data_IF_891973625649
#
_entry.id   IF_891973625649
#
_cell.length_a   1.000
_cell.length_b   1.000
_cell.length_c   1.000
_cell.angle_alpha   90.00
_cell.angle_beta   90.00
_cell.angle_gamma   90.00
#
_symmetry.space_group_name_H-M   'P 1'
#
loop_
_entity.id
_entity.type
_entity.pdbx_description
1 polymer ?
#
# COMPACT_ATOMS: atom_id res chain seq x y z
N UNK A 1 8.85 -33.53 16.08
CA UNK A 1 9.38 -32.63 16.88
C UNK A 1 9.89 -31.63 15.41
N UNK A 2 9.28 -30.56 15.54
CA UNK A 2 9.51 -29.48 14.23
C UNK A 2 10.66 -29.22 14.46
N UNK A 3 12.08 -29.80 13.22
CA UNK A 3 13.39 -29.47 12.99
C UNK A 3 13.48 -27.71 13.19
N UNK A 4 13.81 -27.59 14.40
CA UNK A 4 14.44 -26.06 14.92
C UNK A 4 15.44 -25.52 13.26
N UNK A 5 16.34 -26.25 12.99
CA UNK A 5 17.16 -25.94 11.48
C UNK A 5 16.74 -25.89 11.03
N UNK A 6 15.35 -26.78 10.28
CA UNK A 6 14.20 -26.62 8.84
C UNK A 6 13.97 -25.63 8.86
N UNK A 7 13.39 -24.97 9.97
CA UNK A 7 12.56 -23.86 10.32
C UNK A 7 13.53 -22.47 9.18
N UNK A 8 14.21 -22.44 10.63
CA UNK A 8 15.51 -21.89 10.32
C UNK A 8 16.01 -21.24 8.94
N UNK A 9 16.02 -22.24 7.99
CA UNK A 9 16.67 -22.61 6.49
C UNK A 9 15.16 -22.24 5.74
N UNK A 10 14.12 -22.35 6.01
CA UNK A 10 12.34 -22.02 5.52
C UNK A 10 12.95 -20.60 5.81
N UNK A 11 13.02 -19.84 6.75
CA UNK A 11 12.57 -18.37 7.09
C UNK A 11 13.62 -17.80 6.13
N UNK A 12 15.07 -17.99 6.48
CA UNK A 12 16.00 -17.07 5.18
C UNK A 12 15.07 -17.63 3.96
N UNK A 13 15.40 -18.58 3.83
CA UNK A 13 14.95 -18.87 2.01
C UNK A 13 13.77 -17.67 1.63
N UNK A 14 12.77 -18.20 2.52
CA UNK A 14 11.06 -17.06 2.70
C UNK A 14 11.43 -15.76 2.58
N UNK A 15 12.78 -15.24 3.30
CA UNK A 15 13.16 -13.99 3.16
C UNK A 15 13.83 -13.36 2.08
N UNK A 16 15.11 -14.26 1.45
CA UNK A 16 15.55 -14.03 -0.12
C UNK A 16 14.51 -13.62 -0.88
N UNK A 17 13.55 -14.69 -0.93
CA UNK A 17 12.94 -14.32 -1.89
C UNK A 17 11.88 -13.05 -1.63
N UNK A 18 11.14 -12.57 -0.83
CA UNK A 18 10.58 -11.55 -0.65
C UNK A 18 11.64 -10.38 -0.93
N UNK A 19 12.80 -10.24 -0.73
CA UNK A 19 14.03 -9.17 -0.71
C UNK A 19 14.01 -9.06 -2.29
N UNK A 20 13.88 -10.38 -3.14
CA UNK A 20 14.05 -9.99 -4.32
C UNK A 20 13.01 -9.28 -5.33
N UNK A 21 11.83 -9.71 -4.72
CA UNK A 21 10.67 -9.73 -5.07
C UNK A 21 10.28 -8.43 -4.48
N UNK A 22 10.47 -7.72 -3.70
CA UNK A 22 10.75 -6.01 -3.26
C UNK A 22 11.58 -5.41 -4.39
N UNK A 23 12.81 -5.95 -4.48
CA UNK A 23 13.34 -5.27 -5.42
C UNK A 23 12.81 -4.47 -6.71
N UNK A 24 12.14 -6.17 -7.15
CA UNK A 24 11.82 -6.21 -8.78
C UNK A 24 10.32 -5.17 -8.63
N UNK A 25 9.65 -5.28 -7.15
CA UNK A 25 7.94 -4.66 -7.42
C UNK A 25 8.37 -3.32 -6.89
N UNK A 26 9.04 -3.12 -6.32
CA UNK A 26 8.94 -1.69 -5.89
C UNK A 26 10.36 -0.48 -6.37
N UNK A 27 11.49 -0.98 -7.20
CA UNK A 27 12.95 -0.67 -7.58
C UNK A 27 12.43 -0.60 -9.24
N UNK A 28 11.87 -2.23 -9.97
CA UNK A 28 12.56 -2.02 -10.79
C UNK A 28 10.79 -1.94 -11.90
N UNK A 29 9.98 -1.85 -10.79
CA UNK A 29 8.50 -2.04 -11.14
C UNK A 29 8.39 -3.23 -12.64
N UNK A 30 8.79 -4.32 -12.28
CA UNK A 30 8.69 -5.47 -12.95
C UNK A 30 8.24 -6.32 -12.30
N UNK A 31 7.16 -6.85 -11.57
CA UNK A 31 7.28 -8.03 -10.67
C UNK A 31 6.83 -9.31 -11.79
N UNK A 32 7.90 -10.27 -10.81
CA UNK A 32 7.63 -11.85 -11.30
C UNK A 32 6.59 -12.72 -11.01
N UNK A 33 5.83 -11.91 -10.27
CA UNK A 33 4.86 -12.70 -9.11
C UNK A 33 3.26 -11.83 -9.14
N UNK A 34 2.56 -12.42 -8.93
CA UNK A 34 0.73 -11.42 -8.53
C UNK A 34 1.22 -11.14 -6.74
N UNK A 35 0.62 -9.54 -6.94
CA UNK A 35 0.61 -9.41 -5.70
C UNK A 35 0.22 -10.41 -4.42
N UNK A 36 -0.93 -11.49 -5.13
CA UNK A 36 -1.74 -12.27 -4.39
C UNK A 36 -0.66 -13.42 -3.47
N UNK A 37 0.31 -13.88 -4.33
CA UNK A 37 1.47 -14.81 -4.39
C UNK A 37 2.58 -13.93 -3.95
N UNK A 38 2.74 -12.29 -3.46
CA UNK A 38 4.00 -11.78 -2.71
C UNK A 38 3.18 -12.02 -1.16
N UNK A 39 1.99 -11.27 -1.30
CA UNK A 39 1.23 -11.86 -0.01
C UNK A 39 1.38 -13.01 0.61
N UNK A 40 1.13 -13.81 0.08
CA UNK A 40 1.06 -15.14 0.80
C UNK A 40 2.93 -15.72 0.95
N UNK A 41 3.92 -15.28 0.35
CA UNK A 41 4.97 -15.53 0.57
C UNK A 41 5.31 -14.90 1.93
N UNK A 42 4.72 -13.46 2.55
CA UNK A 42 4.51 -12.50 3.16
C UNK A 42 3.91 -13.28 4.59
N UNK A 43 3.22 -13.94 4.01
CA UNK A 43 2.21 -14.52 5.26
C UNK A 43 2.98 -15.80 5.60
N UNK A 44 3.69 -16.33 5.25
CA UNK A 44 3.90 -18.04 5.55
C UNK A 44 5.22 -17.26 5.94
N UNK A 45 6.04 -16.03 5.36
CA UNK A 45 6.87 -15.85 6.84
C UNK A 45 6.57 -15.41 8.04
N UNK A 46 5.70 -14.98 8.27
CA UNK A 46 5.23 -14.40 9.30
C UNK A 46 4.84 -15.32 10.36
N UNK A 47 4.10 -16.91 9.83
CA UNK A 47 3.65 -17.83 10.36
C UNK A 47 4.72 -18.95 10.91
N UNK A 48 6.12 -18.66 9.91
CA UNK A 48 7.21 -19.01 10.58
C UNK A 48 8.01 -18.25 11.88
N UNK A 49 7.92 -17.30 11.80
CA UNK A 49 8.60 -15.65 12.67
C UNK A 49 7.14 -16.51 13.90
N UNK A 50 6.19 -16.67 13.77
CA UNK A 50 5.60 -16.91 15.34
C UNK A 50 5.68 -17.96 15.83
N UNK A 51 6.19 -19.02 15.00
CA UNK A 51 6.89 -20.21 15.96
C UNK A 51 8.52 -20.19 16.44
N UNK A 52 8.84 -19.31 16.41
CA UNK A 52 10.65 -19.13 16.70
C UNK A 52 10.56 -17.79 16.95
N UNK A 53 10.22 -17.37 18.48
CA UNK A 53 9.88 -16.46 19.20
C UNK A 53 11.17 -15.57 19.35
N UNK A 54 12.58 -16.67 19.74
CA UNK A 54 13.61 -16.27 19.54
C UNK A 54 14.36 -15.52 18.37
N UNK A 55 13.54 -15.26 17.48
CA UNK A 55 14.32 -14.54 15.68
C UNK A 55 13.45 -13.38 15.38
N UNK A 56 13.20 -12.94 16.57
CA UNK A 56 12.17 -11.53 16.23
C UNK A 56 13.29 -9.97 15.97
N UNK A 57 14.50 -10.43 15.58
CA UNK A 57 15.41 -8.88 15.57
C UNK A 57 16.10 -8.92 14.12
N UNK A 58 15.49 -9.48 13.26
CA UNK A 58 16.00 -9.15 12.27
C UNK A 58 15.12 -7.61 11.47
N UNK A 59 15.41 -7.37 11.18
CA UNK A 59 14.84 -5.75 10.22
C UNK A 59 13.98 -6.22 9.21
N UNK A 60 13.03 -6.39 9.08
CA UNK A 60 11.85 -6.83 8.33
C UNK A 60 11.66 -4.74 7.39
N UNK A 61 12.11 -4.56 6.48
CA UNK A 61 12.12 -3.53 5.72
C UNK A 61 10.60 -2.76 5.42
N UNK A 62 10.31 -1.30 6.04
CA UNK A 62 8.68 -1.80 5.40
C UNK A 62 8.38 -1.30 4.17
N UNK A 63 9.75 -1.19 3.29
CA UNK A 63 9.74 -0.65 1.46
C UNK A 63 11.01 -1.66 1.19
N UNK A 64 10.80 -0.66 -0.22
CA UNK A 64 12.21 -1.05 -0.99
C UNK A 64 13.34 0.54 -1.04
N UNK A 65 14.70 0.16 -0.72
CA UNK A 65 15.64 1.69 -0.82
C UNK A 65 14.84 2.42 -2.16
N UNK A 66 15.44 3.87 -1.48
CA UNK A 66 14.91 4.74 -2.66
C UNK A 66 15.91 4.81 -3.74
N UNK A 67 15.33 4.65 -5.22
CA UNK A 67 16.27 4.58 -6.66
C UNK A 67 17.70 6.14 -6.50
N UNK A 68 18.82 5.22 -6.43
CA UNK A 68 20.04 6.37 -6.48
C UNK A 68 20.01 7.49 -7.84
N UNK A 69 19.16 7.41 -8.80
CA UNK A 69 19.01 8.09 -9.68
C UNK A 69 17.87 9.84 -9.16
N UNK A 70 17.39 9.46 -8.09
CA UNK A 70 16.61 10.36 -7.67
C UNK A 70 17.02 10.75 -6.13
N UNK A 71 17.38 12.51 -6.13
CA UNK A 71 17.55 13.14 -4.55
C UNK A 71 16.61 12.26 -3.69
N UNK A 72 17.36 12.27 -2.46
CA UNK A 72 16.53 11.07 -1.44
C UNK A 72 15.84 12.56 -0.42
N UNK A 73 15.00 12.20 0.07
CA UNK A 73 13.87 13.07 0.91
C UNK A 73 13.68 11.90 2.33
N UNK A 74 14.32 12.52 3.16
CA UNK A 74 13.74 11.98 4.58
C UNK A 74 12.74 12.17 5.07
N UNK A 75 11.43 11.04 5.64
CA UNK A 75 10.50 11.74 6.30
C UNK A 75 10.28 11.97 7.88
N UNK A 76 9.98 13.00 8.17
CA UNK A 76 9.63 13.87 9.01
C UNK A 76 9.35 12.44 10.27
N UNK A 77 8.05 12.32 10.33
CA UNK A 77 7.28 11.01 10.49
C UNK A 77 7.32 10.19 9.30
N UNK A 78 7.53 8.47 10.18
CA UNK A 78 7.69 7.08 8.75
C UNK A 78 6.31 7.20 8.28
N UNK A 79 6.59 6.65 7.04
CA UNK A 79 5.31 6.57 6.41
C UNK A 79 5.17 4.91 6.06
N UNK A 80 4.56 4.58 7.59
CA UNK A 80 4.48 3.06 7.95
C UNK A 80 3.86 2.03 6.75
N UNK A 81 3.84 0.85 6.44
CA UNK A 81 2.69 -0.02 5.93
C UNK A 81 1.92 -0.18 7.46
N UNK A 82 0.85 -1.22 6.24
CA UNK A 82 -0.38 -1.59 7.54
C UNK A 82 -0.11 -2.63 7.62
N UNK A 83 -0.83 -2.86 8.76
CA UNK A 83 -1.09 -4.60 8.99
C UNK A 83 -1.88 -5.18 8.22
N UNK A 84 -1.94 -5.97 7.31
CA UNK A 84 -3.29 -6.91 6.78
C UNK A 84 -4.01 -7.85 7.87
N UNK A 85 -5.12 -7.91 7.09
CA UNK A 85 -6.04 -8.95 7.47
C UNK A 85 -6.53 -9.39 5.87
N UNK A 86 -6.56 -11.36 5.76
CA UNK A 86 -7.21 -11.57 5.10
C UNK A 86 -8.62 -12.18 4.90
N UNK A 87 -9.17 -12.51 6.43
CA UNK A 87 -9.87 -13.04 6.72
C UNK A 87 -11.27 -11.88 7.99
N UNK A 88 -12.22 -12.49 7.89
CA UNK A 88 -12.78 -11.67 9.33
C UNK A 88 -12.72 -11.84 10.41
N UNK A 89 -11.60 -12.86 11.43
CA UNK A 89 -11.35 -13.26 12.18
C UNK A 89 -10.21 -12.22 12.31
N UNK A 90 -9.46 -11.84 11.31
CA UNK A 90 -8.12 -10.88 11.52
C UNK A 90 -8.64 -9.67 11.73
N UNK A 91 -9.77 -9.03 11.27
CA UNK A 91 -10.63 -7.77 11.43
C UNK A 91 -11.31 -7.55 12.62
N UNK A 92 -12.17 -8.74 13.13
CA UNK A 92 -12.44 -9.06 14.34
C UNK A 92 -11.35 -8.92 15.82
N UNK A 93 -10.55 -9.47 15.58
CA UNK A 93 -9.14 -9.42 16.09
C UNK A 93 -8.46 -8.26 16.47
N UNK A 94 -8.16 -7.28 15.50
CA UNK A 94 -7.73 -5.98 15.20
C UNK A 94 -8.90 -5.02 16.05
N UNK A 95 -9.93 -5.12 16.19
CA UNK A 95 -11.33 -5.04 16.71
C UNK A 95 -11.08 -4.92 18.46
N UNK A 96 -11.03 -6.11 18.46
CA UNK A 96 -10.76 -6.69 19.71
C UNK A 96 -9.42 -6.18 20.71
N UNK A 97 -8.14 -5.89 19.79
CA UNK A 97 -7.24 -5.73 20.62
C UNK A 97 -6.97 -3.81 20.58
N UNK A 98 -7.49 -3.23 19.55
CA UNK A 98 -7.92 -1.74 19.47
C UNK A 98 -8.89 -1.41 20.97
N UNK A 99 -9.68 -2.17 21.12
CA UNK A 99 -10.52 -1.95 22.14
C UNK A 99 -10.16 -2.73 23.74
N UNK A 100 -9.17 -3.00 23.72
CA UNK A 100 -8.48 -4.11 25.25
C UNK A 100 -7.80 -3.14 25.26
N UNK A 101 -7.09 -2.81 24.34
CA UNK A 101 -5.47 -1.58 24.87
C UNK A 101 -6.12 -0.03 24.83
N UNK A 102 -7.10 0.09 24.86
CA UNK A 102 -7.68 1.85 24.95
C UNK A 102 -8.53 1.35 25.98
N UNK A 103 -9.32 0.15 26.06
CA UNK A 103 -10.03 0.34 27.65
C UNK A 103 -11.23 0.86 27.12
N UNK A 104 -11.94 0.93 25.83
CA UNK A 104 -12.93 1.40 25.74
C UNK A 104 -13.95 0.28 24.75
N UNK A 105 -15.55 0.30 25.09
CA UNK A 105 -15.97 -0.67 24.32
C UNK A 105 -16.54 -0.06 23.29
N UNK A 106 -16.69 1.34 23.10
CA UNK A 106 -17.30 1.61 21.71
C UNK A 106 -16.15 2.67 21.31
N UNK A 107 -15.55 2.13 19.94
CA UNK A 107 -15.01 2.83 19.34
C UNK A 107 -14.99 2.93 17.57
N UNK A 108 -15.16 4.27 17.18
CA UNK A 108 -15.50 4.97 15.88
C UNK A 108 -14.42 4.01 15.19
N UNK A 109 -14.58 3.78 13.59
CA UNK A 109 -14.13 3.20 13.03
C UNK A 109 -14.13 3.97 11.24
N UNK A 110 -13.21 4.49 10.68
CA UNK A 110 -13.47 5.12 9.88
C UNK A 110 -13.28 4.06 8.18
N UNK A 111 -13.91 3.31 7.67
CA UNK A 111 -13.51 2.21 6.56
C UNK A 111 -13.44 3.39 4.91
N UNK A 112 -12.16 3.31 4.19
CA UNK A 112 -11.96 4.15 3.52
C UNK A 112 -11.49 2.81 2.19
N UNK A 113 -10.91 3.16 1.30
CA UNK A 113 -10.95 2.40 -0.07
C UNK A 113 -9.11 2.47 0.31
N UNK A 114 -8.57 0.75 0.11
CA UNK A 114 -7.66 1.13 -0.34
C UNK A 114 -6.97 0.82 -1.65
N UNK A 115 -6.76 2.24 -2.10
CA UNK A 115 -6.09 2.19 -3.40
C UNK A 115 -4.84 1.72 -3.90
N UNK A 116 -5.09 1.26 -5.05
CA UNK A 116 -3.72 0.44 -5.44
C UNK A 116 -3.51 1.39 -6.43
N UNK A 117 -2.18 2.50 -5.94
CA UNK A 117 -1.11 2.91 -6.37
C UNK A 117 0.22 3.13 -5.54
N UNK A 118 0.76 4.52 -5.80
CA UNK A 118 2.13 4.77 -5.43
C UNK A 118 1.85 5.48 -4.24
N UNK A 119 2.11 5.68 -2.93
CA UNK A 119 1.99 6.31 -1.67
C UNK A 119 3.36 7.58 -2.10
N UNK A 120 2.47 8.89 -1.72
CA UNK A 120 3.32 10.23 -1.64
C UNK A 120 3.16 10.93 -0.37
N UNK A 121 4.07 11.72 0.12
CA UNK A 121 3.97 13.01 0.92
C UNK A 121 4.27 14.27 0.48
N UNK A 122 3.87 14.62 0.55
CA UNK A 122 3.52 16.54 -0.15
C UNK A 122 3.91 17.45 0.67
N UNK A 123 4.69 17.81 1.11
CA UNK A 123 5.40 19.04 2.56
C UNK A 123 4.43 20.50 1.78
N UNK A 124 4.05 21.24 2.50
CA UNK A 124 3.86 22.64 1.75
C UNK A 124 4.41 23.37 3.34
N UNK A 125 4.61 25.01 3.15
CA UNK A 125 5.56 25.52 3.98
C UNK A 125 4.96 26.65 3.63
N UNK A 126 4.42 27.27 4.81
CA UNK A 126 3.02 28.43 4.90
C UNK A 126 2.18 28.58 3.33
N UNK A 127 1.37 27.22 3.29
CA UNK A 127 0.38 27.27 2.19
C UNK A 127 1.57 26.79 0.62
N UNK A 128 2.29 26.93 0.75
CA UNK A 128 3.25 26.40 -0.60
C UNK A 128 3.91 25.58 -0.44
N UNK A 129 3.49 24.96 -2.03
CA UNK A 129 3.98 23.15 -2.34
C UNK A 129 5.29 23.88 -2.28
N UNK A 130 6.03 23.25 -1.40
CA UNK A 130 7.96 22.95 -1.31
C UNK A 130 8.42 21.53 -1.95
N UNK A 131 8.00 20.33 -1.19
CA UNK A 131 8.28 19.50 -1.38
C UNK A 131 7.62 18.01 -2.16
N UNK A 132 7.50 16.94 -2.86
CA UNK A 132 7.16 15.72 -2.22
C UNK A 132 8.27 14.56 -2.21
N UNK A 133 7.56 13.63 -1.88
CA UNK A 133 8.67 12.27 -1.68
C UNK A 133 7.83 11.19 -2.31
N UNK A 134 8.27 9.56 -2.49
CA UNK A 134 7.68 8.62 -2.33
C UNK A 134 7.97 8.19 -1.06
N UNK A 135 7.40 7.21 -0.99
CA UNK A 135 7.39 6.03 0.25
C UNK A 135 8.41 5.69 0.75
N UNK A 136 9.44 5.35 -0.19
CA UNK A 136 10.76 4.46 0.18
C UNK A 136 10.36 3.36 0.44
N UNK A 137 11.66 3.81 1.46
CA UNK A 137 11.83 2.69 2.57
C UNK A 137 10.88 2.51 3.78
N UNK A 138 10.03 3.91 4.04
CA UNK A 138 9.43 4.05 4.86
C UNK A 138 9.65 4.88 5.58
N UNK A 139 11.45 5.47 5.79
CA UNK A 139 12.19 6.97 6.87
C UNK A 139 12.64 7.75 5.26
N UNK A 140 12.62 7.26 3.94
CA UNK A 140 13.87 7.82 3.23
C UNK A 140 13.11 7.14 1.83
N UNK A 141 12.21 8.51 1.01
CA UNK A 141 11.86 8.66 -0.12
C UNK A 141 12.56 8.69 -1.35
N UNK A 142 12.07 8.79 -2.74
CA UNK A 142 12.57 9.68 -4.06
C UNK A 142 12.13 10.81 -4.21
N UNK A 143 13.02 11.97 -4.48
CA UNK A 143 12.52 13.33 -4.19
C UNK A 143 11.63 13.43 -5.79
N UNK A 144 10.16 13.45 -5.82
CA UNK A 144 9.49 13.38 -6.70
C UNK A 144 8.53 14.60 -6.80
N UNK A 145 9.13 15.82 -6.40
CA UNK A 145 8.35 17.50 -6.55
C UNK A 145 7.81 18.02 -7.80
N UNK A 146 8.79 17.91 -8.56
CA UNK A 146 8.76 18.15 -10.11
C UNK A 146 7.51 17.36 -10.48
N UNK A 147 7.66 16.12 -10.28
CA UNK A 147 6.68 15.12 -10.84
C UNK A 147 5.26 14.68 -10.32
N UNK A 148 5.11 15.60 -9.23
CA UNK A 148 3.46 15.49 -8.39
C UNK A 148 3.33 16.99 -8.42
N UNK A 149 3.94 18.11 -9.24
CA UNK A 149 3.61 19.23 -9.72
C UNK A 149 3.30 19.12 -10.79
N UNK A 150 3.15 18.22 -11.65
CA UNK A 150 2.65 18.07 -13.01
C UNK A 150 1.42 17.55 -13.11
N UNK A 151 1.13 16.89 -11.81
CA UNK A 151 -0.32 16.20 -11.41
C UNK A 151 -1.37 16.96 -12.06
N UNK A 152 -2.55 17.18 -12.62
CA UNK A 152 -3.52 17.95 -12.91
C UNK A 152 -4.57 17.83 -11.38
N UNK A 153 -4.76 19.25 -11.35
CA UNK A 153 -5.57 19.73 -9.94
C UNK A 153 -5.01 18.83 -8.29
N UNK A 154 -3.14 18.88 -8.76
CA UNK A 154 -2.55 19.27 -7.27
C UNK A 154 -2.40 20.41 -6.98
N UNK A 155 -3.35 20.58 -5.54
CA UNK A 155 -2.96 22.00 -4.91
C UNK A 155 -1.28 22.35 -4.93
N UNK A 156 -0.77 23.45 -5.59
CA UNK A 156 0.22 24.22 -5.29
C UNK A 156 0.34 25.41 -4.45
N UNK A 157 -0.93 25.70 -3.98
CA UNK A 157 -0.89 26.77 -2.97
C UNK A 157 -2.13 26.48 -2.18
N UNK A 158 -1.92 26.57 -0.91
CA UNK A 158 -3.02 25.94 0.25
C UNK A 158 -3.52 27.42 1.07
N UNK A 159 -4.71 28.20 0.58
CA UNK A 159 -5.18 29.20 1.47
C UNK A 159 -5.38 29.31 2.85
N UNK A 160 -4.66 30.28 3.19
CA UNK A 160 -4.53 30.06 5.16
C UNK A 160 -4.05 29.03 6.30
N UNK A 161 -2.80 28.38 4.84
CA UNK A 161 -2.28 27.61 5.86
C UNK A 161 -0.97 28.43 6.28
N UNK A 162 0.02 28.30 7.38
CA UNK A 162 0.69 28.97 8.14
C UNK A 162 1.84 27.72 8.55
N UNK A 163 3.18 27.95 8.56
CA UNK A 163 3.82 26.70 9.14
C UNK A 163 3.94 25.84 8.28
N UNK A 164 4.40 24.83 8.42
CA UNK A 164 4.63 23.17 7.95
C UNK A 164 3.52 22.40 7.96
N UNK A 165 2.76 21.85 7.20
CA UNK A 165 1.63 21.22 6.71
C UNK A 165 2.13 19.49 5.83
N UNK A 166 2.13 18.71 5.95
CA UNK A 166 2.21 17.57 5.31
C UNK A 166 1.00 16.30 4.95
N UNK A 167 1.11 16.73 3.60
CA UNK A 167 -0.29 15.86 3.07
C UNK A 167 0.32 14.37 2.54
N UNK A 168 -0.29 13.21 2.59
CA UNK A 168 -0.21 12.21 2.62
C UNK A 168 -1.43 11.26 1.43
N UNK A 169 -0.94 10.61 0.77
CA UNK A 169 -2.09 10.18 -0.29
C UNK A 169 -1.88 8.77 -1.26
N UNK A 170 -2.48 8.31 -2.24
CA UNK A 170 -1.98 7.48 -2.97
C UNK A 170 -2.11 7.99 -4.48
N UNK A 171 -0.97 8.18 -5.11
CA UNK A 171 -0.85 8.26 -6.84
C UNK A 171 -1.01 7.29 -7.40
N UNK A 172 -2.26 6.92 -8.55
CA UNK A 172 -2.98 5.90 -9.26
C UNK A 172 -2.84 7.11 -10.46
N UNK A 173 -3.26 5.62 -11.75
CA UNK A 173 -3.92 6.06 -13.07
C UNK A 173 -5.04 5.20 -13.13
N UNK A 174 -5.93 5.80 -13.89
CA UNK A 174 -7.38 5.10 -14.06
C UNK A 174 -7.39 3.78 -15.09
N UNK A 175 -7.99 3.12 -14.59
CA UNK A 175 -8.42 2.16 -15.72
C UNK A 175 -8.67 2.38 -16.78
N UNK A 176 -9.43 3.38 -17.64
CA UNK A 176 -9.45 3.92 -18.53
C UNK A 176 -8.44 4.27 -19.37
N UNK A 177 -7.61 5.12 -18.55
CA UNK A 177 -6.16 6.13 -18.81
C UNK A 177 -5.27 4.97 -18.97
N UNK A 178 -5.32 3.96 -18.05
CA UNK A 178 -3.95 2.49 -18.34
C UNK A 178 -4.36 2.06 -19.15
N UNK A 179 -5.23 1.70 -20.47
CA UNK A 179 -5.99 0.94 -21.70
C UNK A 179 -5.24 1.66 -22.51
N UNK A 180 -5.08 3.18 -22.94
CA UNK A 180 -4.86 4.09 -23.40
C UNK A 180 -3.19 4.14 -23.63
N UNK A 181 -2.20 4.32 -22.26
CA UNK A 181 -1.72 4.44 -22.03
C UNK A 181 -0.19 2.86 -22.52
N UNK A 182 -1.15 1.68 -22.38
CA UNK A 182 -0.54 0.55 -22.43
C UNK A 182 -1.14 -0.35 -23.49
N UNK A 183 -1.19 0.23 -24.27
CA UNK A 183 -1.48 -0.30 -25.88
C UNK A 183 -1.07 -1.18 -26.43
N UNK A 184 0.96 -1.24 -26.30
CA UNK A 184 1.93 -1.91 -26.54
C UNK A 184 2.74 -2.89 -25.48
N UNK A 185 1.65 -2.98 -23.90
CA UNK A 185 1.89 -3.59 -22.87
C UNK A 185 3.31 -3.24 -22.52
N UNK A 186 3.48 -2.58 -22.13
CA UNK A 186 4.67 -1.61 -21.27
C UNK A 186 4.47 -2.22 -19.83
N UNK A 187 3.33 -2.24 -19.37
CA UNK A 187 3.00 -2.51 -17.57
C UNK A 187 2.28 -3.67 -17.32
N UNK A 188 2.57 -3.99 -16.46
CA UNK A 188 1.91 -5.47 -16.14
C UNK A 188 0.44 -5.12 -15.53
N UNK A 189 0.29 -3.84 -14.63
CA UNK A 189 -0.94 -3.35 -14.20
C UNK A 189 -0.85 -1.83 -14.19
N UNK A 190 -2.50 -1.25 -13.87
CA UNK A 190 -2.53 0.34 -13.41
C UNK A 190 -1.74 0.62 -12.17
N UNK A 191 -0.87 -0.14 -11.17
CA UNK A 191 0.03 0.29 -9.82
C UNK A 191 1.34 0.89 -10.84
N UNK A 192 1.46 -0.71 -11.86
CA UNK A 192 2.78 -0.43 -12.01
C UNK A 192 3.06 0.97 -13.08
N UNK A 193 2.10 0.99 -14.30
CA UNK A 193 1.93 2.24 -14.95
C UNK A 193 2.28 3.23 -14.44
N UNK A 194 1.49 3.56 -13.00
CA UNK A 194 1.20 4.86 -12.50
C UNK A 194 2.48 5.24 -11.55
N UNK A 195 3.32 4.15 -10.57
CA UNK A 195 5.18 4.10 -10.51
C UNK A 195 5.91 4.59 -11.32
N UNK A 196 6.12 3.17 -12.68
CA UNK A 196 7.07 4.10 -13.54
C UNK A 196 6.58 5.14 -13.96
N UNK A 197 5.75 5.72 -14.37
CA UNK A 197 4.48 7.16 -14.59
C UNK A 197 5.27 8.37 -13.48
N UNK A 198 5.19 7.90 -12.58
CA UNK A 198 5.99 8.62 -11.10
C UNK A 198 7.15 8.85 -11.47
N UNK A 199 8.02 7.98 -11.33
CA UNK A 199 9.53 7.80 -11.37
C UNK A 199 10.06 7.71 -12.70
N UNK A 200 9.80 9.51 -13.31
CA UNK A 200 10.14 9.75 -14.59
C UNK A 200 11.67 11.16 -14.03
N UNK A 201 12.38 10.36 -14.65
CA UNK A 201 14.02 11.91 -14.62
C UNK A 201 13.64 13.18 -15.10
N UNK A 202 12.34 13.17 -16.26
CA UNK A 202 12.06 14.19 -17.20
C UNK A 202 10.55 14.10 -16.71
N UNK A 203 10.29 15.39 -16.11
CA UNK A 203 8.93 15.69 -15.41
C UNK A 203 7.91 15.87 -16.30
N UNK A 204 8.15 15.87 -17.80
CA UNK A 204 7.19 16.12 -19.25
C UNK A 204 6.65 14.96 -19.19
N UNK A 205 7.29 13.51 -18.96
CA UNK A 205 7.20 12.69 -19.24
C UNK A 205 6.17 12.33 -18.35
N UNK A 206 6.12 12.48 -16.93
CA UNK A 206 5.17 12.53 -16.03
C UNK A 206 3.77 13.01 -15.88
N UNK A 207 3.93 14.49 -16.42
CA UNK A 207 2.85 15.22 -17.12
C UNK A 207 2.09 14.65 -18.18
N UNK A 208 2.52 14.24 -19.42
CA UNK A 208 2.25 13.72 -20.23
C UNK A 208 1.14 12.28 -19.81
N UNK A 209 1.25 11.58 -19.24
CA UNK A 209 0.64 10.17 -18.36
C UNK A 209 -0.16 11.16 -16.89
N UNK A 210 -1.60 10.49 -17.41
CA UNK A 210 -2.82 10.91 -16.69
C UNK A 210 -2.75 10.76 -15.29
N UNK A 211 -1.89 10.75 -14.66
CA UNK A 211 -1.63 10.20 -13.20
C UNK A 211 -3.04 11.26 -12.22
N UNK A 212 -3.61 10.45 -11.38
CA UNK A 212 -4.46 11.06 -10.47
C UNK A 212 -3.95 10.96 -9.12
N UNK A 213 -4.73 11.07 -8.43
CA UNK A 213 -4.25 10.51 -6.55
C UNK A 213 -5.70 11.37 -5.76
N UNK A 214 -5.48 10.43 -4.23
CA UNK A 214 -6.28 10.38 -3.61
C UNK A 214 -5.76 11.07 -2.28
N UNK A 215 -6.09 12.11 -1.91
CA UNK A 215 -5.10 12.11 -0.29
C UNK A 215 -6.02 11.84 0.65
N UNK A 216 -5.25 11.02 2.03
CA UNK A 216 -6.00 10.22 2.69
C UNK A 216 -5.33 10.75 4.33
N UNK A 217 -4.61 11.75 4.33
CA UNK A 217 -3.62 11.94 5.68
C UNK A 217 -3.33 13.24 5.66
N UNK A 218 -3.10 14.14 6.84
CA UNK A 218 -3.01 15.65 6.77
C UNK A 218 -1.80 15.39 8.50
N UNK A 219 -0.43 15.61 8.77
CA UNK A 219 0.44 15.87 9.00
C UNK A 219 0.91 17.57 9.31
N UNK A 220 0.52 17.86 10.73
CA UNK A 220 0.86 18.94 11.33
C UNK A 220 -0.57 19.90 11.44
N UNK A 221 -1.66 18.83 11.31
CA UNK A 221 -3.14 19.97 11.42
C UNK A 221 -4.00 19.92 12.66
N UNK A 222 -5.20 20.48 13.31
CA UNK A 222 -5.55 20.50 14.20
C UNK A 222 -6.47 19.91 14.56
N UNK A 223 -6.78 19.11 13.59
CA UNK A 223 -7.83 18.02 13.18
C UNK A 223 -8.37 17.36 14.64
N UNK A 224 -9.10 16.61 14.94
CA UNK A 224 -9.30 15.56 16.10
C UNK A 224 -9.92 14.13 15.60
N UNK A 225 -10.17 14.18 14.48
CA UNK A 225 -10.48 12.77 13.71
C UNK A 225 -10.04 12.65 12.38
N UNK A 226 -10.03 11.24 12.10
CA UNK A 226 -9.91 11.32 10.82
C UNK A 226 -10.95 11.49 9.75
N UNK A 227 -12.13 11.76 10.39
CA UNK A 227 -13.25 12.00 9.44
C UNK A 227 -12.89 13.53 8.93
N UNK A 228 -12.48 14.33 9.87
CA UNK A 228 -12.38 15.99 9.66
C UNK A 228 -11.17 16.24 9.24
N UNK A 229 -10.25 15.41 9.50
CA UNK A 229 -8.79 15.05 8.12
C UNK A 229 -9.29 14.89 6.70
N UNK A 230 -9.82 13.81 6.28
CA UNK A 230 -10.50 14.16 4.73
C UNK A 230 -11.02 15.12 4.80
N UNK A 231 -12.09 15.89 5.79
CA UNK A 231 -12.91 17.04 5.19
C UNK A 231 -12.33 18.10 5.41
N UNK A 232 -11.09 18.10 6.01
CA UNK A 232 -10.14 19.20 5.55
C UNK A 232 -9.14 19.32 4.10
N UNK A 233 -8.90 17.80 3.93
CA UNK A 233 -8.11 18.03 2.80
C UNK A 233 -9.09 18.09 1.72
N UNK A 234 -10.17 17.63 1.50
CA UNK A 234 -11.70 18.51 0.96
C UNK A 234 -11.11 20.07 0.46
N UNK A 235 -11.57 20.69 1.73
CA UNK A 235 -11.25 22.37 1.89
C UNK A 235 -10.27 22.76 1.06
N UNK A 236 -9.06 22.42 1.46
CA UNK A 236 -7.77 22.84 0.94
C UNK A 236 -7.32 21.95 -0.76
N UNK A 237 -8.64 21.74 -0.99
CA UNK A 237 -8.57 21.52 -2.55
C UNK A 237 -7.72 20.30 -2.91
N UNK A 238 -7.83 19.41 -1.96
CA UNK A 238 -7.43 17.76 -2.52
C UNK A 238 -8.35 16.92 -2.91
N UNK A 239 -8.15 15.74 -3.95
CA UNK A 239 -9.01 14.70 -4.15
C UNK A 239 -9.07 14.22 -3.01
N UNK A 240 -10.02 13.59 -2.28
CA UNK A 240 -9.99 13.20 -1.40
C UNK A 240 -11.30 11.67 -1.73
N UNK A 241 -11.35 10.31 -1.62
CA UNK A 241 -12.56 9.69 -2.16
C UNK A 241 -13.88 9.64 -1.37
N UNK A 242 -14.80 9.46 -2.02
CA UNK A 242 -15.68 9.55 -1.88
C UNK A 242 -16.25 8.62 -0.66
N UNK A 243 -15.69 7.16 -1.52
CA UNK A 243 -16.53 5.83 -0.69
C UNK A 243 -15.60 6.20 0.67
N UNK A 244 -16.08 6.39 1.66
CA UNK A 244 -15.82 5.85 3.11
C UNK A 244 -16.74 5.97 3.78
N UNK A 245 -16.83 5.55 4.94
CA UNK A 245 -18.27 4.89 6.34
C UNK A 245 -17.44 4.63 7.36
N UNK A 246 -18.15 5.50 8.48
CA UNK A 246 -17.62 5.86 9.79
C UNK A 246 -18.65 4.45 10.57
N UNK A 247 -18.44 3.94 11.35
CA UNK A 247 -19.41 3.21 12.26
C UNK A 247 -17.62 2.55 13.41
N UNK A 248 -19.30 2.25 14.54
CA UNK A 248 -18.39 1.43 15.71
C UNK A 248 -18.77 -0.10 15.62
N UNK A 249 -19.30 -0.56 14.74
CA UNK A 249 -19.55 -2.17 15.06
C UNK A 249 -18.54 -2.86 13.48
N UNK A 250 -18.06 -4.29 14.23
CA UNK A 250 -17.89 -5.06 13.31
C UNK A 250 -18.24 -5.52 12.28
N UNK A 251 -19.99 -5.66 12.13
CA UNK A 251 -21.00 -6.15 11.17
C UNK A 251 -20.75 -4.89 10.79
N UNK A 252 -20.74 -3.51 10.61
CA UNK A 252 -20.66 -1.94 9.48
C UNK A 252 -19.55 -2.33 9.22
N UNK A 253 -18.03 -2.72 9.61
CA UNK A 253 -16.98 -2.97 8.84
C UNK A 253 -17.00 -3.87 7.65
N UNK A 254 -17.63 -5.07 8.12
CA UNK A 254 -17.51 -6.02 6.81
C UNK A 254 -19.09 -5.63 6.23
N UNK A 255 -20.00 -4.84 6.60
CA UNK A 255 -20.85 -5.01 5.83
C UNK A 255 -19.99 -3.56 4.45
N UNK A 256 -19.83 -2.79 4.99
CA UNK A 256 -18.67 -1.83 4.24
C UNK A 256 -17.86 -2.87 2.93
N UNK A 257 -17.59 -3.59 3.35
CA UNK A 257 -16.35 -4.41 2.70
C UNK A 257 -17.15 -5.15 1.71
N UNK A 258 -18.12 -5.59 1.98
CA UNK A 258 -18.77 -6.41 1.35
C UNK A 258 -19.24 -5.62 -0.12
N UNK A 259 -19.99 -4.68 0.21
CA UNK A 259 -20.54 -3.80 -0.61
C UNK A 259 -19.55 -2.99 -1.62
N UNK A 260 -17.97 -2.68 -1.24
CA UNK A 260 -17.14 -2.45 -1.82
C UNK A 260 -16.71 -3.82 -2.78
N UNK A 261 -16.73 -4.98 -2.08
CA UNK A 261 -16.19 -6.05 -3.39
C UNK A 261 -16.99 -6.46 -4.10
N UNK A 262 -17.97 -6.15 -3.92
CA UNK A 262 -19.40 -6.70 -5.37
C UNK A 262 -19.18 -5.05 -6.23
N UNK A 263 -18.94 -4.16 -6.25
CA UNK A 263 -19.03 -2.97 -7.03
C UNK A 263 -17.76 -2.15 -7.08
N UNK A 264 -16.45 -3.28 -7.07
CA UNK A 264 -14.93 -2.95 -7.40
C UNK A 264 -14.98 -2.65 -8.88
N UNK A 265 -15.52 -3.53 -9.64
CA UNK A 265 -14.96 -3.63 -11.01
C UNK A 265 -15.99 -2.67 -11.85
N UNK A 266 -16.90 -1.58 -10.90
CA UNK A 266 -17.03 -0.29 -11.97
C UNK A 266 -16.80 0.61 -11.21
N UNK A 267 -15.36 1.01 -10.02
CA UNK A 267 -14.89 1.70 -10.08
C UNK A 267 -13.65 2.05 -11.37
N UNK A 268 -12.96 3.10 -11.73
CA UNK A 268 -12.33 3.68 -12.78
C UNK A 268 -10.90 4.20 -12.22
N UNK A 269 -10.67 2.56 -10.76
CA UNK A 269 -9.10 2.64 -10.64
C UNK A 269 -9.27 1.11 -9.90
N UNK A 270 -7.32 0.82 -9.31
CA UNK A 270 -7.88 -0.50 -8.67
C UNK A 270 -7.83 -0.23 -7.19
N UNK A 271 -8.95 -1.33 -6.47
CA UNK A 271 -8.18 -1.37 -4.97
C UNK A 271 -7.64 -2.49 -4.53
N UNK A 272 -6.98 -3.04 -3.59
CA UNK A 272 -6.47 -3.90 -3.03
C UNK A 272 -7.57 -4.55 -1.65
N UNK A 273 -8.20 -3.72 -1.02
CA UNK A 273 -9.04 -3.88 0.04
C UNK A 273 -9.68 -2.61 0.64
N UNK A 274 -9.90 -2.83 1.76
CA UNK A 274 -10.17 -1.61 2.63
C UNK A 274 -9.69 -0.92 4.18
N UNK A 275 -9.18 -0.14 4.70
CA UNK A 275 -8.16 0.39 5.57
C UNK A 275 -9.24 0.91 6.49
N UNK A 276 -9.16 0.30 7.84
CA UNK A 276 -10.22 0.79 8.80
C UNK A 276 -8.94 1.59 9.34
N UNK A 277 -9.67 2.54 10.22
CA UNK A 277 -8.65 3.58 11.02
C UNK A 277 -9.44 3.57 12.03
N UNK A 278 -9.11 4.41 13.36
CA UNK A 278 -9.68 4.49 14.45
C UNK A 278 -9.78 5.70 14.07
N UNK A 279 -10.89 6.38 14.24
CA UNK A 279 -11.58 7.42 13.72
C UNK A 279 -10.91 8.89 15.02
N UNK A 280 -10.66 8.68 15.90
CA UNK A 280 -9.86 9.74 17.14
C UNK A 280 -8.50 9.47 16.94
N UNK A 281 -7.80 10.65 16.70
CA UNK A 281 -6.51 11.06 16.13
C UNK A 281 -6.03 11.10 17.70
N UNK A 282 -6.81 11.07 18.99
CA UNK A 282 -5.77 10.94 20.26
C UNK A 282 -6.03 9.39 20.95
N UNK A 283 -6.97 8.96 20.23
CA UNK A 283 -6.75 7.42 20.66
C UNK A 283 -5.75 6.33 19.79
N UNK A 284 -5.62 7.14 18.51
CA UNK A 284 -4.55 6.72 17.41
C UNK A 284 -3.19 6.82 18.01
N UNK A 285 -3.17 7.87 18.48
CA UNK A 285 -1.55 8.09 19.12
C UNK A 285 -1.31 7.72 20.92
N UNK A 286 -2.49 7.29 20.98
CA UNK A 286 -2.09 6.68 22.37
C UNK A 286 -2.23 4.80 21.73
N UNK A 287 -2.48 4.34 20.46
CA UNK A 287 -2.73 2.81 20.22
C UNK A 287 -0.71 3.25 19.80
N UNK A 288 -0.40 4.25 19.53
CA UNK A 288 0.78 4.07 18.95
C UNK A 288 1.50 3.29 17.66
N UNK A 289 2.51 3.35 17.59
CA UNK A 289 2.89 2.05 16.00
C UNK A 289 3.99 0.79 16.78
N UNK A 290 3.97 -0.07 16.03
CA UNK A 290 4.77 -0.73 15.60
C UNK A 290 5.98 -0.16 15.22
N UNK A 291 7.46 -0.60 14.86
CA UNK A 291 8.28 -0.21 13.44
C UNK A 291 8.13 -0.27 12.47
N UNK A 292 6.54 -1.17 11.96
CA UNK A 292 6.18 -1.75 10.80
C UNK A 292 5.19 -0.95 10.61
N UNK A 293 4.19 -1.03 11.49
CA UNK A 293 2.49 -0.25 11.37
C UNK A 293 2.03 0.43 12.49
N UNK A 294 1.32 1.51 12.33
CA UNK A 294 0.33 2.08 13.21
C UNK A 294 -0.73 0.73 13.86
N UNK A 295 -0.92 0.40 14.95
CA UNK A 295 -1.88 -0.15 15.59
C UNK A 295 -2.81 0.04 15.83
N UNK A 296 -3.35 1.39 14.73
CA UNK A 296 -4.57 2.07 15.38
C UNK A 296 -5.13 1.39 13.35
N UNK A 297 -4.50 1.50 12.56
CA UNK A 297 -5.26 1.06 11.42
C UNK A 297 -4.89 -0.36 11.09
N UNK A 298 -5.69 -1.06 9.56
CA UNK A 298 -5.88 -2.48 9.71
C UNK A 298 -5.97 -2.25 7.84
N UNK A 299 -5.46 -2.90 7.24
CA UNK A 299 -5.91 -3.39 5.99
C UNK A 299 -6.37 -4.82 5.64
N UNK A 300 -7.66 -4.37 5.71
CA UNK A 300 -8.45 -5.67 5.44
C UNK A 300 -8.63 -6.01 3.34
N UNK A 301 -7.94 -6.89 3.15
CA UNK A 301 -7.21 -7.46 1.80
C UNK A 301 -8.50 -7.94 1.22
N UNK A 302 -8.78 -7.86 0.23
CA UNK A 302 -9.89 -8.56 -0.76
C UNK A 302 -8.72 -10.25 -1.06
N UNK A 303 -10.13 -10.83 -1.51
CA UNK A 303 -9.87 -12.35 -1.60
C UNK A 303 -8.60 -12.57 -2.92
N UNK A 304 -7.93 -13.40 -2.96
CA UNK A 304 -6.99 -12.94 -4.38
C UNK A 304 -8.60 -13.79 -5.38
N UNK A 305 -8.27 -12.81 -6.47
CA UNK A 305 -8.67 -13.97 -7.95
C UNK A 305 -7.96 -15.03 -8.43
N UNK A 306 -8.69 -16.02 -8.48
CA UNK A 306 -8.66 -17.54 -8.33
C UNK A 306 -9.24 -17.82 -10.25
N UNK A 307 -8.48 -18.12 -11.00
CA UNK A 307 -8.92 -18.18 -12.24
C UNK A 307 -8.28 -20.00 -12.42
N UNK A 308 -9.44 -20.56 -13.38
CA UNK A 308 -9.37 -21.81 -13.34
C UNK A 308 -8.52 -21.68 -14.79
N UNK A 309 -7.30 -22.31 -15.04
CA UNK A 309 -7.65 -22.69 -16.36
C UNK A 309 -6.84 -24.42 -16.92
N UNK A 310 -6.49 -24.47 -18.21
CA UNK A 310 -6.12 -26.23 -18.50
C UNK A 310 -4.59 -26.11 -18.44
N UNK A 311 -4.20 -27.08 -17.80
CA UNK A 311 -2.66 -27.10 -18.10
C UNK A 311 -2.17 -27.97 -19.45
N UNK A 312 -1.61 -27.07 -20.30
CA UNK A 312 -1.14 -28.07 -20.90
C UNK A 312 -0.17 -29.18 -21.01
N UNK A 313 1.18 -28.86 -20.23
CA UNK A 313 2.41 -29.94 -20.03
C UNK A 313 2.78 -29.27 -18.97
N UNK A 314 3.66 -30.30 -18.23
CA UNK A 314 4.37 -29.59 -16.92
C UNK A 314 5.90 -30.15 -18.05
N UNK A 315 7.09 -29.26 -18.02
CA UNK A 315 8.51 -29.52 -18.08
C UNK A 315 9.37 -29.19 -17.12
N UNK A 316 10.39 -30.28 -16.72
CA UNK A 316 11.83 -29.51 -16.03
C UNK A 316 12.45 -29.00 -16.37
N UNK A 317 12.70 -27.38 -16.07
CA UNK A 317 13.82 -26.67 -16.13
C UNK A 317 15.04 -26.70 -15.34
N UNK A 318 16.19 -26.88 -16.11
CA UNK A 318 17.62 -27.33 -15.30
C UNK A 318 17.93 -25.84 -14.99
N UNK A 319 18.54 -25.72 -13.45
CA UNK A 319 18.71 -24.28 -12.83
C UNK A 319 20.35 -24.40 -13.25
N UNK A 320 21.17 -23.42 -13.04
CA UNK A 320 22.32 -23.54 -13.35
C UNK A 320 23.24 -23.71 -12.50
N UNK A 321 22.90 -24.34 -11.38
CA UNK A 321 23.50 -24.99 -10.51
C UNK A 321 23.00 -26.53 -10.33
N UNK A 322 22.28 -26.67 -11.39
CA UNK A 322 21.94 -28.27 -11.55
C UNK A 322 20.23 -28.55 -10.51
N UNK A 323 19.75 -27.76 -10.43
CA UNK A 323 18.82 -27.38 -9.50
C UNK A 323 17.42 -28.19 -10.78
N UNK A 324 16.50 -29.05 -10.75
CA UNK A 324 15.94 -29.56 -11.04
C UNK A 324 14.24 -29.13 -11.04
N UNK A 325 13.74 -27.93 -11.78
CA UNK A 325 12.29 -27.32 -11.36
C UNK A 325 11.47 -27.66 -12.37
N UNK A 326 10.41 -28.22 -11.76
CA UNK A 326 8.69 -28.38 -12.21
C UNK A 326 8.21 -27.09 -12.90
N UNK A 327 8.37 -27.14 -14.33
CA UNK A 327 7.47 -25.56 -14.61
C UNK A 327 6.26 -25.93 -15.32
N UNK A 328 4.67 -25.56 -15.36
CA UNK A 328 3.56 -25.75 -15.75
C UNK A 328 3.01 -24.84 -16.90
N UNK A 329 3.03 -25.22 -17.82
CA UNK A 329 2.67 -24.76 -19.03
C UNK A 329 0.91 -24.69 -18.99
N UNK A 330 0.31 -23.63 -18.70
CA UNK A 330 -0.98 -23.63 -19.24
C UNK A 330 -1.57 -22.54 -20.22
N UNK A 331 -2.90 -22.51 -20.12
CA UNK A 331 -3.51 -22.01 -21.05
C UNK A 331 -3.38 -20.85 -20.40
N UNK A 332 -2.80 -19.39 -20.88
CA UNK A 332 -3.14 -18.34 -20.78
C UNK A 332 -4.87 -17.77 -20.01
N UNK A 333 -4.74 -17.13 -19.01
CA UNK A 333 -5.65 -16.79 -18.01
C UNK A 333 -5.08 -15.30 -17.85
N UNK A 334 -6.44 -14.56 -17.90
CA UNK A 334 -6.15 -13.33 -17.17
C UNK A 334 -6.46 -13.28 -15.29
N UNK A 335 -5.68 -12.81 -14.62
CA UNK A 335 -5.56 -13.22 -13.10
C UNK A 335 -5.14 -11.69 -12.44
N UNK A 336 -6.12 -10.36 -13.20
CA UNK A 336 -5.58 -9.23 -12.37
C UNK A 336 -4.62 -8.31 -12.54
N UNK A 337 -3.92 -8.56 -13.88
CA UNK A 337 -2.75 -7.94 -14.59
C UNK A 337 -2.48 -8.70 -15.61
#
# INVERSE_FOLDING_TARGET
MINLENLKRELAKLQMQIDYHDVLYHQKNKPEITDAKYDELKRKLTEIKEQLPEIHATQDSIGAAPDERFSKVEHQEPMLSLENAYDEEGVESFLSKVKRFLIEDEIEILCELKIDGLSFSAIYEDGRFAKAATRGDGFVGEDVTYNVATIKGFPKFLQGVQGRLEVRGEIYISNSDFLKLNENNEFANPRNAAAGSLKQLDANVTASRQLRYFAYSLIGGTEKSQSEVLKRLEELGFCVNEHRFLTSSLNGMLKFYNEIYDRRYNLDYDIDGIVYKVNDLVLQNRLGSTHKAPRSALAYKFSAVYAKTKLNKIFIQVGRTGALTPVADLMPVNIGG
#
